data_IF_678006601856
#
_entry.id   IF_678006601856
#
_cell.length_a   1.000
_cell.length_b   1.000
_cell.length_c   1.000
_cell.angle_alpha   90.00
_cell.angle_beta   90.00
_cell.angle_gamma   90.00
#
_symmetry.space_group_name_H-M   'P 1'
#
loop_
_entity.id
_entity.type
_entity.pdbx_description
1 polymer ?
#
# COMPACT_ATOMS: atom_id res chain seq x y z
N UNK A 1 14.96 -7.03 -4.50
CA UNK A 1 14.03 -7.55 -3.50
C UNK A 1 12.83 -6.75 -4.08
N UNK A 2 11.33 -6.61 -3.61
CA UNK A 2 10.34 -6.42 -3.60
C UNK A 2 9.35 -6.34 -2.81
N UNK A 3 8.26 -5.25 -2.26
CA UNK A 3 7.70 -5.66 -1.67
C UNK A 3 5.91 -6.02 -2.03
N UNK A 4 6.27 -7.43 -1.71
CA UNK A 4 4.52 -8.50 -2.54
C UNK A 4 3.52 -7.53 -1.44
N UNK A 5 3.16 -6.77 -2.02
CA UNK A 5 1.77 -6.04 -0.96
C UNK A 5 0.51 -7.11 -1.97
N UNK A 6 0.71 -8.01 -2.88
CA UNK A 6 -0.62 -8.93 -3.33
C UNK A 6 -0.38 -9.85 -2.99
N UNK A 7 0.48 -10.63 -2.20
CA UNK A 7 0.85 -11.84 -2.23
C UNK A 7 2.66 -12.14 -2.98
N UNK A 8 3.15 -13.16 -2.44
CA UNK A 8 4.02 -13.53 -3.05
C UNK A 8 4.07 -14.44 -4.39
N UNK A 9 2.98 -15.24 -4.72
CA UNK A 9 2.76 -15.51 -5.43
C UNK A 9 2.21 -14.32 -7.12
N UNK A 10 1.38 -13.53 -6.70
CA UNK A 10 0.86 -12.47 -7.54
C UNK A 10 2.27 -11.65 -7.89
N UNK A 11 3.07 -11.14 -7.48
CA UNK A 11 4.46 -10.88 -7.28
C UNK A 11 4.86 -11.61 -8.43
N UNK A 12 5.50 -12.81 -7.88
CA UNK A 12 6.49 -13.55 -9.06
C UNK A 12 5.39 -13.67 -10.43
N UNK A 13 4.62 -13.81 -10.68
CA UNK A 13 3.77 -13.50 -11.51
C UNK A 13 4.08 -12.55 -12.55
N UNK A 14 3.94 -11.29 -11.86
CA UNK A 14 4.23 -10.27 -12.85
C UNK A 14 5.61 -9.68 -12.89
N UNK A 15 6.37 -10.14 -11.87
CA UNK A 15 7.87 -9.71 -11.96
C UNK A 15 9.10 -10.52 -12.30
N UNK A 16 8.69 -12.03 -11.99
CA UNK A 16 9.65 -13.20 -12.60
C UNK A 16 9.77 -13.08 -14.49
N UNK A 17 9.25 -12.34 -15.30
CA UNK A 17 9.64 -12.37 -16.79
C UNK A 17 10.93 -11.43 -16.63
N UNK A 18 10.67 -10.18 -16.07
CA UNK A 18 11.62 -9.36 -15.60
C UNK A 18 12.68 -9.53 -15.62
N UNK A 19 12.70 -10.62 -14.28
CA UNK A 19 14.07 -10.85 -14.00
C UNK A 19 14.88 -11.69 -14.85
N UNK A 20 13.94 -13.23 -14.59
CA UNK A 20 14.50 -14.91 -15.23
C UNK A 20 15.01 -14.38 -16.51
N UNK A 21 13.81 -13.09 -17.45
CA UNK A 21 14.22 -14.15 -19.23
C UNK A 21 14.55 -12.31 -18.99
N UNK A 22 13.97 -11.28 -19.17
CA UNK A 22 14.22 -10.14 -20.19
C UNK A 22 15.53 -9.55 -19.25
N UNK A 23 15.61 -9.42 -18.16
CA UNK A 23 17.23 -8.75 -17.37
C UNK A 23 18.52 -10.16 -17.43
N UNK A 24 18.17 -11.08 -17.24
CA UNK A 24 19.47 -12.21 -17.48
C UNK A 24 19.70 -12.37 -18.72
N UNK A 25 18.54 -12.28 -20.30
CA UNK A 25 19.13 -12.55 -21.42
C UNK A 25 19.49 -11.56 -22.06
N UNK A 26 19.46 -10.16 -21.73
CA UNK A 26 20.29 -8.94 -22.17
C UNK A 26 21.35 -8.49 -21.23
N UNK A 27 21.24 -7.98 -19.95
CA UNK A 27 22.13 -7.34 -18.90
C UNK A 27 23.24 -8.63 -18.64
N UNK A 28 22.30 -9.86 -17.91
CA UNK A 28 23.06 -11.27 -17.61
C UNK A 28 24.36 -12.10 -17.97
N UNK A 29 23.83 -12.00 -19.48
CA UNK A 29 24.38 -12.56 -20.29
C UNK A 29 25.78 -11.29 -20.46
N UNK A 30 25.74 -10.34 -20.76
CA UNK A 30 26.84 -9.12 -21.05
C UNK A 30 27.85 -9.22 -20.04
N UNK A 31 27.54 -9.31 -18.61
CA UNK A 31 28.04 -8.78 -17.38
C UNK A 31 28.56 -10.32 -16.79
N UNK A 32 27.93 -11.05 -17.33
CA UNK A 32 28.22 -12.34 -16.55
C UNK A 32 27.70 -12.34 -15.20
N UNK A 33 26.75 -12.13 -14.88
CA UNK A 33 25.79 -11.90 -13.83
C UNK A 33 24.37 -12.53 -13.08
N UNK A 34 23.76 -13.00 -12.56
CA UNK A 34 22.36 -13.44 -12.81
C UNK A 34 21.39 -12.33 -11.95
N UNK A 35 20.21 -12.03 -12.27
CA UNK A 35 18.74 -11.32 -11.42
C UNK A 35 18.17 -12.10 -11.49
N UNK A 36 17.58 -12.21 -9.75
CA UNK A 36 16.49 -13.12 -9.00
C UNK A 36 15.28 -11.98 -8.40
N UNK A 37 14.22 -12.30 -8.61
CA UNK A 37 13.05 -12.11 -8.14
C UNK A 37 13.03 -11.93 -6.81
N UNK A 38 13.68 -11.53 -5.67
CA UNK A 38 13.04 -11.78 -4.11
C UNK A 38 11.39 -10.97 -3.75
N UNK A 39 10.69 -12.18 -4.05
CA UNK A 39 9.83 -11.52 -3.13
C UNK A 39 9.72 -11.10 -1.74
N UNK A 40 9.41 -9.78 -0.84
CA UNK A 40 9.78 -9.97 0.41
C UNK A 40 8.11 -9.01 1.31
N UNK A 41 7.93 -9.69 2.25
CA UNK A 41 7.25 -8.81 3.35
C UNK A 41 8.04 -7.62 3.90
N UNK A 42 6.82 -6.56 4.54
CA UNK A 42 7.73 -5.82 5.33
C UNK A 42 8.51 -6.09 6.05
N UNK A 43 8.32 -7.19 7.13
CA UNK A 43 9.48 -7.56 7.96
C UNK A 43 10.73 -8.34 7.65
N UNK A 44 10.71 -9.00 6.70
CA UNK A 44 11.99 -9.43 5.72
C UNK A 44 12.39 -8.52 5.22
N UNK A 45 12.21 -7.04 4.61
CA UNK A 45 12.42 -6.10 4.24
C UNK A 45 13.95 -5.69 5.32
N UNK A 46 13.76 -5.38 6.32
CA UNK A 46 14.85 -5.15 7.07
C UNK A 46 15.97 -5.86 7.58
N UNK A 47 15.30 -7.24 7.71
CA UNK A 47 16.01 -8.71 7.47
C UNK A 47 17.74 -8.57 6.79
N UNK A 48 16.89 -8.42 5.15
CA UNK A 48 17.57 -8.89 3.88
C UNK A 48 18.27 -7.68 3.75
N UNK A 49 17.61 -6.62 3.88
CA UNK A 49 18.52 -5.00 3.50
C UNK A 49 19.80 -5.13 4.35
N UNK A 50 19.32 -5.45 6.04
CA UNK A 50 20.14 -5.66 6.87
C UNK A 50 21.52 -6.40 7.33
N UNK A 51 21.50 -7.93 6.69
CA UNK A 51 22.23 -8.47 6.05
C UNK A 51 22.67 -9.05 4.73
N UNK A 52 22.45 -7.86 3.91
CA UNK A 52 22.70 -7.52 2.88
C UNK A 52 22.60 -8.69 1.28
N UNK A 53 21.66 -9.71 1.67
CA UNK A 53 20.88 -10.32 1.29
C UNK A 53 20.22 -10.52 -0.21
N UNK A 54 20.38 -9.20 -0.62
CA UNK A 54 19.81 -8.04 -1.77
C UNK A 54 20.57 -7.31 -2.48
N UNK A 55 20.82 -6.98 -3.67
CA UNK A 55 21.41 -6.28 -4.16
C UNK A 55 20.56 -4.76 -4.78
N UNK A 56 19.35 -4.71 -4.94
CA UNK A 56 18.84 -3.83 -5.02
C UNK A 56 17.23 -4.36 -4.35
N UNK A 57 16.67 -2.57 -4.15
CA UNK A 57 15.26 -2.80 -3.54
C UNK A 57 14.23 -1.94 -4.52
N UNK A 58 13.14 -2.25 -4.70
CA UNK A 58 12.13 -1.55 -5.27
C UNK A 58 11.00 -1.90 -4.18
N UNK A 59 10.79 -0.94 -3.38
CA UNK A 59 9.86 -0.53 -2.13
C UNK A 59 9.09 0.68 -2.59
N UNK A 60 8.18 1.15 -1.18
CA UNK A 60 7.61 2.74 -1.04
C UNK A 60 8.18 3.22 -0.14
N UNK A 61 8.02 4.68 -0.55
CA UNK A 61 8.79 5.75 0.13
C UNK A 61 9.08 5.66 1.41
N UNK A 62 8.04 5.31 2.22
CA UNK A 62 8.28 4.94 3.84
C UNK A 62 9.25 3.76 4.15
N UNK A 63 9.20 2.68 3.40
CA UNK A 63 9.93 1.43 3.59
C UNK A 63 11.41 1.87 2.97
N UNK A 64 11.62 2.81 2.34
CA UNK A 64 12.70 3.43 1.22
C UNK A 64 13.78 4.80 2.75
N UNK A 65 12.99 5.40 3.08
CA UNK A 65 12.98 5.81 4.26
C UNK A 65 13.94 5.41 5.17
N UNK A 66 12.98 4.29 5.39
CA UNK A 66 13.71 3.68 6.83
C UNK A 66 15.12 2.67 6.52
N UNK A 67 15.06 2.44 5.33
CA UNK A 67 16.30 1.37 4.73
C UNK A 67 17.69 2.32 4.63
N UNK A 68 17.37 3.57 3.90
CA UNK A 68 18.21 4.09 3.83
C UNK A 68 18.75 4.87 5.06
N UNK A 69 18.12 5.26 5.97
CA UNK A 69 18.20 6.12 7.37
C UNK A 69 19.08 4.82 8.35
N UNK A 70 18.72 3.61 7.94
CA UNK A 70 19.34 2.49 9.13
C UNK A 70 20.30 2.12 8.67
N UNK A 71 19.88 1.15 7.25
CA UNK A 71 21.37 0.59 6.26
C UNK A 71 22.13 1.44 5.50
N UNK A 72 21.77 2.72 5.03
CA UNK A 72 22.61 3.32 3.69
C UNK A 72 22.06 3.28 2.94
N UNK A 73 21.49 2.79 2.61
CA UNK A 73 20.95 2.50 1.22
C UNK A 73 20.09 4.01 0.27
N UNK A 74 21.03 3.94 -1.15
CA UNK A 74 20.84 5.08 -1.81
C UNK A 74 19.98 5.00 -2.83
N UNK A 75 19.30 5.98 -3.23
CA UNK A 75 18.70 5.76 -4.23
C UNK A 75 18.98 6.24 -6.10
N UNK A 76 18.32 4.90 -6.33
CA UNK A 76 18.89 5.26 -8.04
C UNK A 76 18.03 5.35 -9.11
N UNK A 77 16.66 4.80 -8.41
CA UNK A 77 15.69 5.72 -9.92
C UNK A 77 14.61 5.82 -8.84
N UNK A 78 13.10 6.43 -9.55
CA UNK A 78 12.15 6.87 -8.54
C UNK A 78 11.28 6.32 -9.63
N UNK A 79 10.27 5.33 -9.61
CA UNK A 79 9.32 5.05 -10.47
C UNK A 79 7.95 6.24 -10.74
N UNK A 80 7.55 6.72 -11.72
CA UNK A 80 6.55 7.06 -12.19
C UNK A 80 5.45 6.62 -12.73
N UNK A 81 4.70 6.45 -11.88
CA UNK A 81 3.13 5.82 -12.57
C UNK A 81 2.16 6.44 -13.55
N UNK A 82 2.05 5.78 -14.37
CA UNK A 82 1.09 6.54 -16.02
C UNK A 82 0.29 5.55 -15.61
N UNK A 83 -1.19 6.43 -15.70
CA UNK A 83 -2.74 5.48 -15.52
C UNK A 83 -3.38 6.80 -16.00
N UNK A 84 -4.25 5.78 -16.95
CA UNK A 84 -5.54 6.76 -17.78
C UNK A 84 -5.02 8.05 -18.33
N UNK A 85 -3.63 8.15 -18.88
CA UNK A 85 -3.39 9.66 -19.74
C UNK A 85 -2.63 10.23 -18.57
N UNK A 86 -2.48 10.12 -17.33
CA UNK A 86 -2.23 10.87 -16.50
C UNK A 86 -0.18 10.67 -15.60
N UNK A 87 0.55 11.32 -15.76
CA UNK A 87 1.55 10.78 -14.33
C UNK A 87 0.93 11.12 -13.20
N UNK A 88 1.43 9.84 -12.79
CA UNK A 88 1.02 10.00 -10.87
C UNK A 88 2.68 10.09 -10.25
N UNK A 89 2.81 11.57 -9.98
CA UNK A 89 3.76 11.73 -9.45
C UNK A 89 3.80 11.72 -7.69
N UNK A 90 2.62 11.28 -7.10
CA UNK A 90 2.06 11.38 -5.55
C UNK A 90 1.68 10.03 -5.63
N UNK A 91 1.62 9.79 -4.30
CA UNK A 91 1.70 8.70 -3.45
C UNK A 91 0.08 9.09 -2.47
N UNK A 92 -0.84 8.50 -2.61
CA UNK A 92 -2.28 8.85 -1.83
C UNK A 92 -2.46 7.40 -1.24
N UNK A 93 -3.23 7.88 0.03
CA UNK A 93 -4.44 6.77 0.54
C UNK A 93 -6.17 7.42 0.57
N UNK A 94 -6.49 6.65 0.92
CA UNK A 94 -8.28 7.07 0.56
C UNK A 94 -8.73 6.18 2.07
N UNK A 95 -9.62 6.85 2.45
CA UNK A 95 -10.24 6.46 3.86
C UNK A 95 -11.95 6.10 3.26
N UNK A 96 -12.30 5.62 3.18
CA UNK A 96 -13.83 4.93 3.06
C UNK A 96 -14.70 4.45 4.16
N UNK A 97 -16.22 4.45 3.80
CA UNK A 97 -17.00 3.78 4.58
C UNK A 97 -18.03 3.31 3.57
N UNK A 98 -19.36 2.67 3.96
CA UNK A 98 -20.32 1.96 2.98
C UNK A 98 -20.95 3.57 2.88
N UNK A 99 -21.24 3.35 1.45
CA UNK A 99 -22.21 4.61 0.69
C UNK A 99 -23.44 4.92 2.03
N UNK A 100 -24.13 4.14 2.55
CA UNK A 100 -25.21 4.21 3.13
C UNK A 100 -25.06 4.84 5.06
N UNK A 101 -24.08 4.57 5.28
CA UNK A 101 -23.24 5.43 6.73
C UNK A 101 -23.42 7.11 6.55
N UNK A 102 -24.40 7.23 7.33
CA UNK A 102 -24.64 8.62 7.37
C UNK A 102 -24.15 9.41 8.84
N UNK A 103 -23.77 8.62 9.76
CA UNK A 103 -23.33 8.83 10.57
C UNK A 103 -21.34 8.86 10.60
N UNK A 104 -20.58 8.81 9.42
CA UNK A 104 -19.12 8.72 8.88
C UNK A 104 -19.07 9.56 8.18
N UNK A 105 -18.90 10.77 7.93
CA UNK A 105 -18.23 11.81 6.94
C UNK A 105 -16.88 12.99 7.19
N UNK A 106 -16.60 12.35 8.34
CA UNK A 106 -15.11 13.19 8.72
C UNK A 106 -13.91 12.45 9.69
N UNK A 107 -12.90 12.60 9.91
CA UNK A 107 -11.92 12.26 10.17
C UNK A 107 -12.47 12.16 12.01
N UNK A 108 -13.16 13.20 12.82
CA UNK A 108 -13.70 12.82 14.01
C UNK A 108 -14.52 11.96 14.01
N UNK A 109 -15.28 11.27 13.41
CA UNK A 109 -16.51 10.13 13.02
C UNK A 109 -16.07 8.94 13.45
N UNK A 110 -15.09 8.62 13.21
CA UNK A 110 -13.80 8.00 13.27
C UNK A 110 -14.04 7.25 15.01
N UNK A 111 -13.86 7.63 15.87
CA UNK A 111 -14.44 7.65 17.16
C UNK A 111 -15.43 6.57 17.48
N UNK A 112 -14.80 5.68 17.82
CA UNK A 112 -15.47 4.58 18.57
C UNK A 112 -16.04 3.54 17.35
N UNK A 113 -14.97 3.43 16.19
CA UNK A 113 -15.63 3.12 15.12
C UNK A 113 -14.25 1.93 14.93
N UNK A 114 -14.69 0.40 13.97
CA UNK A 114 -13.83 -0.14 13.97
C UNK A 114 -13.48 0.13 12.26
N UNK A 115 -11.77 0.78 12.56
CA UNK A 115 -11.23 0.72 11.66
C UNK A 115 -10.21 0.05 11.00
N UNK A 116 -9.99 -0.43 9.64
CA UNK A 116 -10.07 -1.47 9.09
C UNK A 116 -8.39 -0.71 8.57
N UNK A 117 -7.26 -1.23 8.29
CA UNK A 117 -5.90 -1.00 7.83
C UNK A 117 -5.03 -2.01 7.74
N UNK A 118 -4.25 -1.96 6.52
CA UNK A 118 -3.29 -3.08 5.62
C UNK A 118 -2.00 -3.44 7.06
N UNK A 119 -1.62 -2.99 7.75
CA UNK A 119 -0.85 -2.52 8.72
C UNK A 119 -0.08 -1.26 9.43
N UNK A 120 0.26 -1.22 10.58
CA UNK A 120 1.13 0.07 11.31
C UNK A 120 1.95 0.55 10.26
N UNK A 121 2.66 -0.10 9.66
CA UNK A 121 3.97 0.53 8.41
C UNK A 121 3.12 0.86 7.06
N UNK A 122 2.07 0.10 6.98
CA UNK A 122 1.66 0.71 5.90
C UNK A 122 1.23 1.96 5.06
N UNK A 123 2.25 2.50 4.16
CA UNK A 123 2.07 4.21 4.08
C UNK A 123 1.03 4.52 3.37
N UNK A 124 0.37 3.63 2.28
CA UNK A 124 -1.00 4.26 1.74
C UNK A 124 -2.14 3.91 2.36
N UNK A 125 -1.76 2.72 3.11
CA UNK A 125 -3.56 2.20 3.49
C UNK A 125 -3.06 1.92 5.17
N UNK A 126 -2.75 3.01 5.87
CA UNK A 126 -2.33 3.64 7.19
C UNK A 126 -1.78 4.60 7.56
N UNK A 127 -0.21 4.49 7.29
CA UNK A 127 0.74 5.95 7.80
C UNK A 127 0.20 7.18 7.57
N UNK A 128 -0.62 7.57 5.81
CA UNK A 128 -1.06 8.83 5.55
C UNK A 128 -2.46 8.93 6.22
N UNK A 129 -2.93 7.98 6.82
CA UNK A 129 -4.27 8.03 6.93
C UNK A 129 -4.29 8.43 8.43
N UNK A 130 -3.22 7.93 9.39
CA UNK A 130 -2.41 7.96 10.31
C UNK A 130 -2.19 9.29 10.38
N UNK A 131 -1.39 9.79 9.34
CA UNK A 131 -1.07 11.47 9.77
C UNK A 131 -2.36 12.31 9.83
N UNK A 132 -3.37 12.33 8.99
CA UNK A 132 -4.61 13.25 8.49
C UNK A 132 -4.83 13.20 10.29
N UNK A 133 -5.23 11.96 10.89
CA UNK A 133 -5.73 11.46 11.73
C UNK A 133 -5.56 12.65 13.28
N UNK A 134 -3.70 12.47 13.20
CA UNK A 134 -3.38 13.48 14.03
C UNK A 134 -3.23 14.83 13.86
N UNK A 135 -3.63 14.98 12.65
CA UNK A 135 -3.40 16.71 12.18
C UNK A 135 -5.01 16.61 12.33
N UNK A 136 -5.86 16.21 12.74
CA UNK A 136 -7.17 16.02 13.07
C UNK A 136 -7.29 16.24 14.78
N UNK A 137 -6.27 16.09 15.60
CA UNK A 137 -6.50 15.87 16.68
C UNK A 137 -6.65 14.68 17.03
N UNK A 138 -7.12 13.77 16.57
CA UNK A 138 -7.55 12.38 16.31
C UNK A 138 -6.09 11.34 16.99
N UNK A 139 -6.04 10.71 17.85
CA UNK A 139 -5.35 9.36 18.25
C UNK A 139 -5.93 7.94 17.33
N UNK A 140 -5.13 7.40 16.63
CA UNK A 140 -5.09 6.25 15.89
C UNK A 140 -5.53 5.05 16.58
N UNK A 141 -5.00 4.91 17.53
CA UNK A 141 -4.71 3.85 18.63
C UNK A 141 -5.42 3.83 19.67
N UNK A 142 -6.50 4.91 19.67
CA UNK A 142 -6.88 5.22 21.17
C UNK A 142 -8.44 5.61 21.11
N UNK A 143 -8.31 6.53 20.11
CA UNK A 143 -9.98 6.71 19.66
C UNK A 143 -10.81 5.98 19.01
N UNK A 144 -10.53 4.99 17.95
CA UNK A 144 -11.52 4.25 17.19
C UNK A 144 -11.70 3.56 18.52
N UNK A 145 -12.91 2.48 18.37
CA UNK A 145 -13.24 1.48 19.24
C UNK A 145 -12.08 0.29 18.91
N UNK A 146 -12.23 0.44 17.78
CA UNK A 146 -11.02 -0.66 17.64
C UNK A 146 -9.93 -0.32 16.07
N UNK A 147 -8.87 -0.60 16.44
CA UNK A 147 -7.86 -0.68 14.94
C UNK A 147 -7.43 -2.50 14.69
N UNK A 148 -7.97 -2.73 13.34
CA UNK A 148 -7.32 -3.83 12.87
C UNK A 148 -6.55 -3.89 11.62
N UNK A 149 -5.70 -4.74 11.78
CA UNK A 149 -4.78 -5.04 10.88
C UNK A 149 -5.11 -6.26 9.84
N UNK A 150 -5.37 -5.73 8.76
CA UNK A 150 -6.12 -6.92 7.66
C UNK A 150 -5.06 -7.52 6.54
N UNK A 151 -3.62 -7.46 6.93
CA UNK A 151 -2.68 -7.57 5.76
C UNK A 151 -3.01 -7.64 4.37
N UNK A 152 -3.99 -7.52 3.85
CA UNK A 152 -4.92 -7.20 2.70
C UNK A 152 -5.57 -5.97 2.61
N UNK A 153 -5.35 -5.25 1.31
CA UNK A 153 -6.16 -3.97 1.04
C UNK A 153 -7.47 -4.96 0.36
N UNK A 154 -7.54 -5.82 -0.02
CA UNK A 154 -8.56 -5.92 -0.88
C UNK A 154 -9.93 -6.97 0.31
N UNK A 155 -9.45 -7.25 0.86
CA UNK A 155 -9.94 -7.43 2.14
C UNK A 155 -10.64 -6.99 3.26
N UNK A 156 -9.74 -5.61 3.25
CA UNK A 156 -10.27 -4.43 3.73
C UNK A 156 -11.53 -3.92 3.37
N UNK A 157 -11.58 -3.68 1.70
CA UNK A 157 -12.79 -3.18 1.04
C UNK A 157 -14.12 -3.85 0.76
N UNK A 158 -13.77 -5.44 1.11
CA UNK A 158 -14.90 -6.15 0.59
C UNK A 158 -15.19 -6.01 2.78
N UNK A 159 -14.53 -6.08 4.19
CA UNK A 159 -14.87 -6.04 5.30
C UNK A 159 -15.47 -4.75 5.84
N UNK A 160 -15.46 -3.76 4.52
CA UNK A 160 -15.88 -2.25 5.05
C UNK A 160 -17.60 -2.75 4.34
N UNK A 161 -17.71 -3.36 3.15
CA UNK A 161 -18.96 -3.49 2.32
C UNK A 161 -19.72 -4.60 3.31
N UNK A 162 -18.94 -5.75 3.69
CA UNK A 162 -19.92 -6.49 4.35
C UNK A 162 -20.31 -6.14 5.98
N UNK A 163 -19.44 -5.12 6.20
CA UNK A 163 -19.86 -4.58 7.38
C UNK A 163 -19.01 -5.16 8.69
N UNK A 164 -18.34 -5.40 8.52
CA UNK A 164 -17.35 -6.24 9.38
C UNK A 164 -16.30 -5.56 9.86
N UNK A 165 -16.21 -3.92 9.28
CA UNK A 165 -15.70 -3.01 9.68
C UNK A 165 -16.45 -1.96 9.25
N UNK A 166 -16.22 -0.87 9.90
CA UNK A 166 -17.11 0.73 9.91
C UNK A 166 -16.34 1.41 8.51
N UNK A 167 -14.67 1.67 9.08
CA UNK A 167 -13.74 2.66 8.10
C UNK A 167 -12.88 1.38 7.42
N UNK A 168 -12.43 2.01 6.45
CA UNK A 168 -11.54 1.20 5.65
C UNK A 168 -10.37 2.03 5.46
N UNK A 169 -8.80 1.86 5.42
CA UNK A 169 -7.88 2.78 4.80
C UNK A 169 -7.08 1.79 3.63
N UNK A 170 -7.07 1.99 2.41
CA UNK A 170 -6.57 1.53 1.55
C UNK A 170 -5.38 2.71 0.31
N UNK A 171 -4.82 2.25 -0.18
CA UNK A 171 -4.17 3.32 -1.58
C UNK A 171 -5.03 3.40 -2.26
N UNK A 172 -4.86 4.94 -2.91
CA UNK A 172 -5.40 5.33 -3.73
C UNK A 172 -5.52 4.30 -5.38
N UNK A 173 -6.73 4.08 -5.65
CA UNK A 173 -6.37 2.85 -6.78
C UNK A 173 -6.83 1.83 -7.04
N UNK A 174 -7.17 1.22 -5.14
CA UNK A 174 -7.90 0.46 -4.59
C UNK A 174 -8.47 -0.53 -5.03
N UNK A 175 -9.80 0.59 -4.58
CA UNK A 175 -11.00 0.22 -4.61
C UNK A 175 -11.47 0.56 -6.20
N UNK A 176 -10.92 1.06 -6.79
CA UNK A 176 -11.66 1.38 -8.08
C UNK A 176 -10.78 0.40 -9.26
N UNK A 177 -9.96 -0.25 -9.03
CA UNK A 177 -9.17 -1.47 -9.77
C UNK A 177 -9.80 -2.46 -8.96
N UNK A 178 -10.77 -2.86 -8.08
CA UNK A 178 -11.29 -3.77 -7.95
C UNK A 178 -12.92 -3.78 -8.50
N UNK A 179 -13.28 -2.79 -8.34
CA UNK A 179 -14.58 -2.20 -9.39
C UNK A 179 -14.05 -2.80 -10.70
N UNK A 180 -13.22 -2.19 -11.10
CA UNK A 180 -12.78 -2.43 -12.99
C UNK A 180 -12.53 -4.19 -13.21
N UNK A 181 -12.36 -4.50 -11.76
CA UNK A 181 -12.09 -5.98 -12.24
C UNK A 181 -13.46 -7.35 -11.71
N UNK A 182 -14.53 -6.12 -12.04
CA UNK A 182 -15.73 -6.87 -11.64
C UNK A 182 -15.85 -7.72 -10.16
N UNK A 183 -14.86 -7.07 -8.88
CA UNK A 183 -14.76 -7.73 -7.73
C UNK A 183 -15.67 -7.29 -6.70
N UNK A 184 -16.05 -5.93 -6.67
CA UNK A 184 -17.06 -5.25 -6.02
C UNK A 184 -17.77 -4.16 -6.92
N UNK A 185 -18.74 -3.35 -6.11
CA UNK A 185 -18.61 -2.07 -6.86
C UNK A 185 -18.91 -1.20 -5.86
N UNK A 186 -17.96 -0.20 -6.66
CA UNK A 186 -17.89 1.23 -6.02
C UNK A 186 -18.64 1.92 -5.53
N UNK A 187 -19.77 2.15 -5.67
CA UNK A 187 -20.73 2.77 -5.52
C UNK A 187 -21.52 2.17 -4.06
N UNK A 188 -20.62 1.10 -3.46
CA UNK A 188 -21.08 0.52 -2.11
C UNK A 188 -20.49 1.35 -1.14
N UNK A 189 -19.60 2.02 -1.51
CA UNK A 189 -18.92 2.94 -0.92
C UNK A 189 -18.65 4.23 -0.74
N UNK A 190 -18.16 5.27 0.23
CA UNK A 190 -18.18 6.52 -0.02
C UNK A 190 -16.58 6.69 0.55
N UNK A 191 -15.96 7.86 -0.11
CA UNK A 191 -15.01 8.72 0.79
C UNK A 191 -15.33 9.57 1.53
N UNK A 192 -14.43 9.42 2.64
CA UNK A 192 -14.48 10.25 3.28
C UNK A 192 -13.37 11.35 3.59
N UNK A 193 -13.36 12.77 3.76
CA UNK A 193 -13.13 14.43 3.74
C UNK A 193 -11.93 13.92 2.70
N UNK A 194 -12.31 13.75 1.59
CA UNK A 194 -11.25 13.46 0.50
C UNK A 194 -10.69 15.12 0.07
N UNK A 195 -9.29 15.07 -0.10
CA UNK A 195 -8.05 15.99 -0.20
C UNK A 195 -7.90 16.56 -1.69
N UNK A 196 -8.70 17.63 -2.26
CA UNK A 196 -8.53 18.08 -3.31
C UNK A 196 -7.14 19.20 -3.29
N UNK A 197 -6.14 18.14 -4.54
CA UNK A 197 -4.82 18.85 -4.55
C UNK A 197 -4.48 19.66 -5.60
N UNK A 198 -5.86 20.51 -6.15
CA UNK A 198 -5.82 21.37 -6.89
C UNK A 198 -5.03 21.47 -8.56
#
# INVERSE_FOLDING_TARGET
>A
GGLAIRGAADFMKRWEPTYATYLNETVGKALNISFEAVPMNFAETFDLVGSKAIDFIYTNPSAFSCVESEYGVAPIVSLRNFRKGFTLNQFGGTIFTRSNRTDINTIHDLRDKIVEAVSITGLGACQMQWRLMIEKGINFLVDPAQVVFAFNQKKIVRDVIAGNADVGFVRTDMAEGMDSAGEINISDIKVIEPIDLG
#
